data_IF_301837190352
#
_entry.id   IF_301837190352
#
_cell.length_a   1.000
_cell.length_b   1.000
_cell.length_c   1.000
_cell.angle_alpha   90.00
_cell.angle_beta   90.00
_cell.angle_gamma   90.00
#
_symmetry.space_group_name_H-M   'P 1'
#
loop_
_entity.id
_entity.type
_entity.pdbx_description
1 polymer ?
#
# COMPACT_ATOMS: atom_id res chain seq x y z
N UNK A 1 -14.05 3.37 4.05
CA UNK A 1 -13.16 3.67 5.38
C UNK A 1 -12.26 5.10 5.42
N UNK A 2 -11.24 5.33 4.53
CA UNK A 2 -10.26 6.72 4.54
C UNK A 2 -11.71 8.20 4.33
N UNK A 3 -12.75 8.12 3.93
CA UNK A 3 -13.58 8.87 3.38
C UNK A 3 -14.12 9.20 4.93
N UNK A 4 -14.68 8.06 5.55
CA UNK A 4 -15.37 8.05 6.62
C UNK A 4 -14.34 9.02 7.43
N UNK A 5 -13.16 9.17 7.33
CA UNK A 5 -12.26 9.74 8.35
C UNK A 5 -11.91 11.07 7.76
N UNK A 6 -12.79 11.91 6.80
CA UNK A 6 -13.02 13.11 6.08
C UNK A 6 -11.67 13.14 5.36
N UNK A 7 -11.12 11.93 4.77
CA UNK A 7 -9.92 12.04 3.66
C UNK A 7 -10.41 12.22 2.40
N UNK A 8 -9.95 12.70 1.53
CA UNK A 8 -10.14 12.58 -0.20
C UNK A 8 -8.96 11.66 -0.82
N UNK A 9 -9.33 10.26 -0.42
CA UNK A 9 -8.51 9.24 -0.99
C UNK A 9 -7.74 9.39 -2.80
N UNK A 10 -7.15 9.85 -3.54
CA UNK A 10 -6.68 9.16 -4.77
C UNK A 10 -6.44 7.76 -4.93
N UNK A 11 -7.57 7.07 -5.69
CA UNK A 11 -7.21 5.91 -6.06
C UNK A 11 -6.59 5.69 -7.69
N UNK A 12 -5.58 5.04 -6.83
CA UNK A 12 -4.96 5.05 -8.73
C UNK A 12 -5.60 4.36 -9.77
N UNK A 13 -6.38 3.19 -10.00
CA UNK A 13 -6.85 2.76 -10.55
C UNK A 13 -8.07 3.73 -11.49
N UNK A 14 -8.69 4.54 -10.46
CA UNK A 14 -9.54 5.19 -11.07
C UNK A 14 -9.37 6.41 -11.74
N UNK A 15 -7.94 6.63 -11.35
CA UNK A 15 -7.51 8.26 -12.23
C UNK A 15 -7.39 7.78 -13.62
N UNK A 16 -7.95 9.25 -14.63
CA UNK A 16 -7.77 9.01 -15.87
C UNK A 16 -5.88 8.80 -16.50
N UNK A 17 -6.23 7.46 -17.07
CA UNK A 17 -4.85 7.49 -18.08
C UNK A 17 -4.56 8.33 -19.24
N UNK A 18 -5.18 8.72 -20.18
CA UNK A 18 -5.11 10.22 -20.70
C UNK A 18 -4.15 9.60 -22.09
N UNK A 19 -3.94 8.31 -21.87
CA UNK A 19 -2.62 8.20 -22.89
C UNK A 19 -1.24 8.26 -21.78
N UNK A 20 -1.46 8.38 -20.90
CA UNK A 20 -0.51 8.16 -19.63
C UNK A 20 0.70 6.37 -19.37
N UNK A 21 1.57 6.67 -19.33
CA UNK A 21 1.80 4.95 -18.69
C UNK A 21 1.61 5.63 -17.39
N UNK A 22 1.46 3.68 -16.76
CA UNK A 22 1.47 3.97 -15.40
C UNK A 22 2.58 5.10 -14.13
N UNK A 23 4.02 5.22 -15.06
CA UNK A 23 5.02 6.00 -14.36
C UNK A 23 4.50 7.35 -14.26
N UNK A 24 3.88 7.77 -15.74
CA UNK A 24 3.91 8.92 -15.09
C UNK A 24 2.59 9.38 -14.71
N UNK A 25 1.81 8.89 -14.60
CA UNK A 25 0.53 9.19 -13.46
C UNK A 25 0.99 9.12 -12.02
N UNK A 26 1.76 8.42 -11.37
CA UNK A 26 2.37 7.95 -10.49
C UNK A 26 3.18 9.64 -10.40
N UNK A 27 4.00 9.59 -11.14
CA UNK A 27 4.28 10.95 -10.93
C UNK A 27 3.73 12.24 -10.98
N UNK A 28 2.52 12.14 -11.24
CA UNK A 28 1.73 13.23 -11.62
C UNK A 28 1.09 13.00 -9.84
N UNK A 29 0.41 12.16 -9.48
CA UNK A 29 0.14 11.86 -7.56
C UNK A 29 1.29 12.33 -6.81
N UNK A 30 2.60 12.63 -6.85
CA UNK A 30 3.25 12.90 -6.25
C UNK A 30 3.02 14.66 -5.41
N UNK A 31 2.28 15.47 -6.62
CA UNK A 31 2.45 16.75 -6.04
C UNK A 31 0.92 16.92 -4.88
N UNK A 32 0.21 16.08 -5.39
CA UNK A 32 -1.43 15.94 -4.81
C UNK A 32 -1.48 14.98 -3.27
N UNK A 33 -0.41 14.02 -3.16
CA UNK A 33 -0.31 13.03 -1.92
C UNK A 33 0.68 13.36 -1.10
N UNK A 34 -0.06 12.96 0.21
CA UNK A 34 0.88 13.61 1.56
C UNK A 34 1.37 12.12 1.93
N UNK A 35 0.20 10.95 2.10
CA UNK A 35 0.49 9.64 2.12
C UNK A 35 0.02 8.72 1.36
N UNK A 36 0.91 7.32 1.14
CA UNK A 36 0.24 6.05 0.42
C UNK A 36 -0.45 5.35 1.12
N UNK A 37 -1.03 4.49 0.92
CA UNK A 37 -1.52 3.12 1.04
C UNK A 37 -1.69 2.31 0.44
N UNK A 38 -1.33 1.14 0.47
CA UNK A 38 -0.59 -0.12 -0.59
C UNK A 38 -1.60 -1.22 -0.20
N UNK A 39 -2.19 -1.16 -0.73
CA UNK A 39 -3.11 -2.66 -0.33
C UNK A 39 -2.58 -4.33 -1.25
N UNK A 40 -2.15 -4.96 -0.19
CA UNK A 40 -0.99 -6.13 -0.76
C UNK A 40 -1.61 -7.47 -0.12
N UNK A 41 -2.43 -8.21 -1.23
CA UNK A 41 -2.82 -9.65 -1.14
C UNK A 41 -2.32 -10.75 -1.58
N UNK A 42 -2.53 -11.76 -1.50
CA UNK A 42 -2.19 -13.14 -2.07
C UNK A 42 -2.76 -13.19 -3.23
N UNK A 43 -2.79 -12.59 -4.63
CA UNK A 43 -3.10 -12.21 -5.60
C UNK A 43 -2.48 -13.42 -6.70
N UNK A 44 -0.87 -13.26 -6.76
CA UNK A 44 -0.08 -14.00 -7.34
C UNK A 44 0.62 -15.32 -6.36
N UNK A 45 1.12 -16.32 -7.06
CA UNK A 45 2.42 -17.25 -6.66
C UNK A 45 2.93 -17.17 -6.91
N UNK A 46 4.84 -17.24 -6.59
CA UNK A 46 5.65 -17.30 -7.11
C UNK A 46 7.23 -18.40 -5.89
N UNK A 47 8.12 -18.38 -6.88
CA UNK A 47 8.72 -18.56 -6.52
C UNK A 47 10.21 -18.39 -7.11
N UNK A 48 11.63 -18.33 -6.39
CA UNK A 48 12.60 -18.31 -7.37
C UNK A 48 12.80 -19.57 -8.38
N UNK A 49 13.24 -19.09 -9.52
CA UNK A 49 13.91 -20.15 -10.90
C UNK A 49 14.29 -21.47 -9.76
N UNK A 50 14.08 -22.60 -10.08
CA UNK A 50 15.01 -23.60 -9.60
C UNK A 50 14.45 -24.51 -8.10
N UNK A 51 13.21 -23.70 -8.12
CA UNK A 51 13.49 -24.03 -6.24
C UNK A 51 11.46 -23.78 -6.51
N UNK A 52 10.66 -25.03 -6.84
CA UNK A 52 9.58 -24.87 -6.51
C UNK A 52 9.00 -24.84 -5.12
N UNK A 53 9.75 -25.96 -4.53
CA UNK A 53 9.59 -25.93 -2.96
C UNK A 53 9.03 -24.51 -2.25
N UNK A 54 10.17 -23.66 -2.68
CA UNK A 54 9.66 -21.94 -1.99
C UNK A 54 8.60 -21.08 -2.52
N UNK A 55 7.62 -21.66 -2.89
CA UNK A 55 6.08 -21.32 -4.00
C UNK A 55 5.46 -21.15 -2.56
N UNK A 56 5.25 -19.18 -2.73
CA UNK A 56 4.59 -18.31 -1.76
C UNK A 56 3.73 -17.62 -2.42
N UNK A 57 2.28 -17.26 -1.72
CA UNK A 57 1.49 -16.01 -1.78
C UNK A 57 2.22 -14.88 -1.99
N UNK A 58 1.80 -13.91 -3.38
CA UNK A 58 2.71 -12.57 -3.03
C UNK A 58 1.87 -11.60 -3.43
N UNK A 59 1.81 -10.44 -3.38
CA UNK A 59 1.24 -9.40 -4.15
C UNK A 59 1.81 -9.08 -5.61
N UNK A 60 0.23 -9.02 -6.78
CA UNK A 60 0.50 -8.88 -7.69
C UNK A 60 2.16 -8.31 -8.36
N UNK A 61 2.64 -8.11 -9.43
CA UNK A 61 4.16 -7.53 -9.70
C UNK A 61 3.54 -6.02 -10.10
N UNK A 62 2.67 -5.60 -10.40
CA UNK A 62 2.22 -3.85 -10.55
C UNK A 62 2.48 -3.16 -9.42
N UNK A 63 1.16 -3.76 -8.20
CA UNK A 63 1.72 -3.41 -6.88
C UNK A 63 2.71 -3.67 -6.33
N UNK A 64 3.66 -4.30 -6.37
CA UNK A 64 5.34 -4.15 -6.11
C UNK A 64 6.05 -2.85 -6.63
N UNK A 65 5.47 -3.04 -7.98
CA UNK A 65 5.91 -1.77 -8.33
C UNK A 65 5.73 -0.01 -8.19
N UNK A 66 4.37 -0.26 -8.05
CA UNK A 66 3.81 1.07 -7.31
C UNK A 66 4.29 1.27 -5.90
N UNK A 67 4.34 0.47 -5.08
CA UNK A 67 5.11 0.38 -3.80
C UNK A 67 6.19 1.02 -3.93
N UNK A 68 7.26 0.14 -4.76
CA UNK A 68 8.40 1.14 -4.91
C UNK A 68 8.07 2.16 -5.62
N UNK A 69 7.97 2.79 -6.58
CA UNK A 69 7.77 3.92 -6.97
C UNK A 69 6.77 4.55 -5.71
N UNK A 70 5.93 4.86 -5.02
CA UNK A 70 5.05 5.56 -3.59
C UNK A 70 6.62 5.48 -2.55
N UNK A 71 7.28 5.11 -2.38
CA UNK A 71 8.62 4.90 -1.53
C UNK A 71 9.84 5.68 -2.37
N UNK A 72 9.56 5.43 -3.05
CA UNK A 72 10.40 6.63 -4.14
C UNK A 72 10.35 8.30 -3.80
N UNK A 73 8.86 8.36 -3.93
CA UNK A 73 8.35 9.53 -3.90
C UNK A 73 8.08 10.25 -2.89
N UNK A 74 7.36 9.46 -2.09
CA UNK A 74 7.05 10.47 -0.09
C UNK A 74 7.69 9.68 0.79
N UNK A 75 9.19 8.74 0.60
CA UNK A 75 9.32 8.30 1.46
C UNK A 75 8.95 7.23 2.61
N UNK A 76 10.32 6.16 2.88
CA UNK A 76 9.31 4.93 3.36
C UNK A 76 8.07 5.68 4.58
N UNK A 77 8.25 6.72 5.48
CA UNK A 77 7.49 6.89 6.64
C UNK A 77 5.95 7.55 6.04
N UNK A 78 5.96 7.54 4.82
CA UNK A 78 4.57 8.24 4.59
C UNK A 78 3.80 7.19 3.34
N UNK A 79 4.48 5.57 3.65
CA UNK A 79 3.80 4.99 2.68
C UNK A 79 3.29 3.69 4.32
N UNK A 80 2.42 2.93 4.00
CA UNK A 80 1.53 1.97 4.64
C UNK A 80 1.60 1.43 3.83
N UNK A 81 1.68 -0.42 4.27
CA UNK A 81 1.51 -1.45 3.20
C UNK A 81 0.54 -2.37 4.20
N UNK A 82 -1.25 -2.18 3.92
CA UNK A 82 -1.83 -3.22 4.22
C UNK A 82 -1.97 -4.47 3.85
N UNK A 83 -1.17 -5.88 4.72
CA UNK A 83 -0.97 -6.55 3.89
C UNK A 83 -2.18 -7.77 4.62
N UNK A 84 -2.87 -8.55 3.63
CA UNK A 84 -3.69 -9.67 3.87
C UNK A 84 -2.22 -11.07 4.40
N UNK A 85 -3.24 -11.21 5.62
CA UNK A 85 -2.73 -12.59 5.75
C UNK A 85 -1.19 -13.05 5.96
N UNK A 86 -0.43 -11.87 6.40
CA UNK A 86 1.34 -11.70 6.63
C UNK A 86 1.93 -12.65 7.04
N UNK A 87 1.38 -14.21 7.24
CA UNK A 87 2.59 -15.64 6.99
C UNK A 87 2.46 -16.11 6.19
N UNK A 88 1.59 -16.03 5.53
CA UNK A 88 1.31 -16.91 4.38
C UNK A 88 2.24 -16.01 3.27
N UNK A 89 2.07 -14.56 2.87
CA UNK A 89 2.53 -14.35 1.94
C UNK A 89 4.18 -13.19 2.01
N UNK A 90 4.95 -13.46 1.11
CA UNK A 90 6.20 -13.48 0.73
C UNK A 90 6.46 -11.68 0.60
N UNK A 91 7.28 -11.38 1.78
CA UNK A 91 6.99 -9.74 1.86
C UNK A 91 8.47 -9.27 1.03
N UNK A 92 8.78 -8.27 0.29
CA UNK A 92 9.83 -7.85 -0.63
C UNK A 92 10.84 -7.46 0.69
N UNK A 93 11.99 -8.37 0.74
CA UNK A 93 12.89 -8.27 1.86
C UNK A 93 13.98 -7.04 1.69
N UNK A 94 13.79 -6.18 0.53
CA UNK A 94 14.61 -4.90 0.47
C UNK A 94 13.83 -4.22 0.83
N UNK A 95 12.95 -3.87 1.69
CA UNK A 95 12.01 -2.92 1.53
C UNK A 95 11.78 -1.97 3.27
N UNK A 96 13.19 -2.05 4.30
CA UNK A 96 13.27 -1.73 5.61
C UNK A 96 12.75 -0.45 5.76
N UNK A 97 11.87 -0.82 6.86
CA UNK A 97 11.33 0.35 7.32
C UNK A 97 10.57 1.02 6.99
N UNK A 98 9.70 0.72 6.02
CA UNK A 98 8.24 0.40 5.77
C UNK A 98 7.24 -0.16 6.54
N UNK A 99 5.98 0.05 6.69
CA UNK A 99 5.18 0.41 7.84
C UNK A 99 4.13 -0.98 7.09
N UNK A 100 4.29 -1.89 7.65
CA UNK A 100 3.52 -3.11 7.44
C UNK A 100 2.34 -3.28 8.63
N UNK A 101 0.83 -3.30 8.29
CA UNK A 101 -0.66 -3.66 8.95
C UNK A 101 -1.03 -4.72 8.36
N UNK A 102 -0.80 -5.89 9.05
CA UNK A 102 -1.43 -6.63 9.05
C UNK A 102 -3.02 -6.62 9.25
N UNK A 103 -4.25 -7.58 7.91
CA UNK A 103 -5.36 -7.90 8.42
C UNK A 103 -5.69 -9.28 7.86
N UNK A 104 -6.64 -9.48 8.45
CA UNK A 104 -7.00 -11.01 8.05
C UNK A 104 -8.10 -11.34 6.98
N UNK A 105 -9.73 -10.58 7.48
CA UNK A 105 -10.69 -10.88 6.62
C UNK A 105 -11.22 -9.52 6.05
N UNK A 106 -11.05 -8.56 6.72
CA UNK A 106 -11.60 -7.45 6.33
C UNK A 106 -10.37 -6.56 7.09
N UNK A 107 -10.14 -5.25 5.65
CA UNK A 107 -9.39 -4.55 6.14
C UNK A 107 -9.73 -3.26 6.94
N UNK A 108 -11.03 -3.09 7.46
CA UNK A 108 -11.27 -2.55 8.98
C UNK A 108 -10.63 -3.19 9.94
N UNK A 109 -9.81 -4.16 10.28
CA UNK A 109 -8.86 -4.56 10.97
C UNK A 109 -7.77 -4.03 11.19
N UNK A 110 -7.18 -3.34 10.36
CA UNK A 110 -6.33 -2.40 9.84
C UNK A 110 -6.68 -0.68 10.26
N UNK A 111 -7.44 -0.30 10.41
CA UNK A 111 -8.50 0.75 10.49
C UNK A 111 -7.51 1.68 11.72
N UNK A 112 -7.85 1.33 13.02
CA UNK A 112 -7.19 2.09 14.00
C UNK A 112 -5.38 2.38 13.88
N UNK A 113 -4.52 0.94 13.60
CA UNK A 113 -3.26 1.27 13.13
C UNK A 113 -3.12 2.02 12.03
N UNK A 114 -3.59 1.83 11.10
CA UNK A 114 -3.69 3.18 9.66
C UNK A 114 -3.96 4.60 10.43
N UNK A 115 -4.83 4.91 10.74
CA UNK A 115 -5.12 6.10 11.35
C UNK A 115 -4.21 6.71 12.14
N UNK A 116 -3.59 6.00 12.57
CA UNK A 116 -2.81 6.65 14.12
C UNK A 116 -1.08 7.16 13.35
N UNK A 117 -1.22 6.08 12.27
CA UNK A 117 0.53 6.36 11.13
C UNK A 117 -0.26 7.45 10.60
N UNK A 118 -1.22 7.79 9.83
CA UNK A 118 -1.79 9.31 8.80
C UNK A 118 -1.42 10.40 10.22
N UNK A 119 -2.25 10.04 11.01
CA UNK A 119 -2.03 11.08 12.00
C UNK A 119 -0.76 11.25 12.49
N UNK A 120 -0.08 10.79 12.57
CA UNK A 120 1.30 10.99 12.85
C UNK A 120 2.17 11.77 12.13
N UNK A 121 1.56 11.80 10.97
CA UNK A 121 1.84 12.75 9.42
C UNK A 121 1.25 13.88 9.14
N UNK A 122 0.54 14.53 10.18
CA UNK A 122 0.28 15.56 10.13
C UNK A 122 -1.01 16.04 9.55
N UNK A 123 -1.66 14.62 9.24
CA UNK A 123 -2.77 14.62 8.16
C UNK A 123 -3.88 14.56 9.21
N UNK A 124 -4.90 15.51 10.08
CA UNK A 124 -6.27 15.43 10.73
C UNK A 124 -6.64 13.79 10.41
N UNK A 125 -6.96 13.15 11.12
CA UNK A 125 -8.19 12.03 11.47
C UNK A 125 -8.70 12.61 12.61
N UNK A 126 -9.98 12.55 12.46
CA UNK A 126 -10.98 11.95 13.75
C UNK A 126 -11.01 10.47 14.08
N UNK A 127 -9.85 10.32 15.17
CA UNK A 127 -10.44 8.43 15.98
C UNK A 127 -11.04 8.30 16.11
N UNK A 128 -12.65 9.57 16.15
CA UNK A 128 -13.83 8.88 17.08
C UNK A 128 -14.68 8.56 15.76
N UNK A 129 -14.26 8.84 14.76
CA UNK A 129 -14.77 7.88 13.23
C UNK A 129 -14.08 6.78 12.57
N UNK A 130 -13.07 6.54 13.88
CA UNK A 130 -12.48 5.15 12.96
C UNK A 130 -12.99 3.83 13.27
#
# INVERSE_FOLDING_TARGET
>A
MLRRWGLEPLILDQLTSGGQTIIEKLERVRSDANFAVVLATPDDEGHRAEHPEEKAHRARQNVVLELGMMLSVLGRDRVAVLMKDQIQMERPSDIQGVIYIPFKEDVSESALSLAKEISSKGIHIDLSKV
#
